data_IF_071957353820
#
_entry.id   IF_071957353820
#
_cell.length_a   1.000
_cell.length_b   1.000
_cell.length_c   1.000
_cell.angle_alpha   90.00
_cell.angle_beta   90.00
_cell.angle_gamma   90.00
#
_symmetry.space_group_name_H-M   'P 1'
#
loop_
_entity.id
_entity.type
_entity.pdbx_description
1 polymer ?
#
# COMPACT_ATOMS: atom_id res chain seq x y z
N UNK A 1 16.27 18.62 -2.94
CA UNK A 1 15.53 17.74 -1.78
C UNK A 1 15.93 16.06 -2.29
N UNK A 2 15.87 15.23 -0.97
CA UNK A 2 16.27 14.13 -1.41
C UNK A 2 15.26 13.34 -0.90
N UNK A 3 14.64 11.96 -0.59
CA UNK A 3 13.88 11.35 -0.44
C UNK A 3 13.70 10.97 1.01
N UNK A 4 14.99 11.30 2.01
CA UNK A 4 15.08 11.68 3.33
C UNK A 4 14.47 12.67 3.83
N UNK A 5 13.95 13.71 2.91
CA UNK A 5 14.11 15.00 2.97
C UNK A 5 12.51 14.99 3.51
N UNK A 6 12.18 14.47 2.14
CA UNK A 6 10.42 14.07 1.66
C UNK A 6 9.58 13.30 2.95
N UNK A 7 10.26 12.30 3.37
CA UNK A 7 9.86 11.34 3.79
C UNK A 7 9.18 11.75 4.73
N UNK A 8 7.63 11.18 5.48
CA UNK A 8 6.93 11.44 6.26
C UNK A 8 6.87 9.99 6.92
N UNK A 9 6.35 10.23 8.82
CA UNK A 9 5.85 8.77 9.55
C UNK A 9 4.83 8.69 8.99
N UNK A 10 4.66 7.35 8.10
CA UNK A 10 3.85 6.70 8.16
C UNK A 10 3.03 5.48 8.98
N UNK A 11 1.90 4.99 9.13
CA UNK A 11 1.67 4.07 9.38
C UNK A 11 1.89 2.60 9.01
N UNK A 12 2.13 1.13 9.41
CA UNK A 12 3.17 0.59 8.73
C UNK A 12 2.43 -0.45 9.63
N UNK A 13 2.09 -1.49 8.74
CA UNK A 13 1.55 -3.23 9.07
C UNK A 13 2.48 -4.09 9.16
N UNK A 14 2.57 -4.92 10.29
CA UNK A 14 3.57 -6.07 9.51
C UNK A 14 2.76 -7.49 9.01
N UNK A 15 3.44 -8.01 8.59
CA UNK A 15 3.05 -9.70 7.83
C UNK A 15 1.93 -10.30 8.70
N UNK A 16 2.60 -10.32 10.00
CA UNK A 16 2.05 -11.51 11.34
C UNK A 16 0.86 -11.14 11.49
N UNK A 17 0.55 -9.59 11.54
CA UNK A 17 -0.14 -8.73 12.30
C UNK A 17 -1.57 -9.05 11.77
N UNK A 18 -2.52 -8.65 12.56
CA UNK A 18 -3.96 -9.37 12.55
C UNK A 18 -4.53 -8.28 10.99
N UNK A 19 -5.25 -8.99 10.02
CA UNK A 19 -5.59 -8.76 8.51
C UNK A 19 -6.80 -7.60 9.14
N UNK A 20 -7.86 -7.69 9.56
CA UNK A 20 -9.54 -7.06 10.07
C UNK A 20 -8.31 -5.93 10.99
N UNK A 21 -7.21 -5.93 11.70
CA UNK A 21 -7.40 -4.57 12.56
C UNK A 21 -6.27 -3.77 11.65
N UNK A 22 -5.66 -4.38 10.94
CA UNK A 22 -4.81 -3.59 9.85
C UNK A 22 -5.81 -2.76 9.17
N UNK A 23 -6.79 -3.81 8.35
CA UNK A 23 -8.22 -2.89 7.19
C UNK A 23 -8.74 -2.16 8.13
N UNK A 24 -8.70 -1.78 9.57
CA UNK A 24 -9.82 -0.69 10.25
C UNK A 24 -8.54 0.24 10.62
N UNK A 25 -7.07 -0.16 10.76
CA UNK A 25 -6.41 0.93 10.35
C UNK A 25 -6.45 2.02 9.21
N UNK A 26 -6.46 0.96 8.11
CA UNK A 26 -6.27 1.60 6.98
C UNK A 26 -7.50 2.86 6.40
N UNK A 27 -8.81 2.24 7.31
CA UNK A 27 -9.97 2.96 7.00
C UNK A 27 -10.38 3.90 7.95
N UNK A 28 -9.86 3.99 8.96
CA UNK A 28 -9.95 4.94 10.02
C UNK A 28 -9.09 6.02 9.29
N UNK A 29 -7.96 6.40 9.15
CA UNK A 29 -6.81 7.10 8.99
C UNK A 29 -6.84 7.43 7.16
N UNK A 30 -7.75 7.28 6.40
CA UNK A 30 -7.83 6.90 5.38
C UNK A 30 -7.17 7.23 4.42
N UNK A 31 -5.64 5.98 4.49
CA UNK A 31 -4.74 6.01 4.25
C UNK A 31 -4.82 5.97 2.30
N UNK A 32 -3.86 6.34 2.03
CA UNK A 32 -4.10 5.95 0.45
C UNK A 32 -3.79 4.56 -0.52
N UNK A 33 -2.70 3.56 0.85
CA UNK A 33 -2.20 1.74 0.49
C UNK A 33 -1.86 2.07 1.40
N UNK A 34 -1.71 0.35 1.93
CA UNK A 34 -1.75 0.01 2.66
C UNK A 34 0.16 -0.63 2.70
N UNK A 35 0.79 -0.12 4.03
CA UNK A 35 2.47 -0.25 4.21
C UNK A 35 2.86 -1.09 5.08
N UNK A 36 3.06 -2.27 4.07
CA UNK A 36 3.49 -3.83 4.82
C UNK A 36 4.50 -3.78 5.38
N UNK A 37 5.48 -4.17 5.98
CA UNK A 37 6.36 -4.32 6.53
C UNK A 37 7.20 -5.77 7.27
N UNK A 38 8.14 -6.63 6.84
CA UNK A 38 8.11 -7.79 7.25
C UNK A 38 8.94 -7.77 8.62
N UNK A 39 9.27 -8.95 9.08
CA UNK A 39 9.46 -8.51 10.88
C UNK A 39 11.00 -8.26 10.93
N UNK A 40 11.80 -8.16 9.98
CA UNK A 40 13.02 -6.95 10.17
C UNK A 40 13.31 -5.30 9.66
N UNK A 41 11.55 -5.15 9.24
CA UNK A 41 11.42 -3.64 9.27
C UNK A 41 11.30 -3.33 7.88
N UNK A 42 11.71 -4.16 6.69
CA UNK A 42 12.11 -3.84 5.76
C UNK A 42 10.92 -3.68 4.79
N UNK A 43 9.96 -3.31 3.58
CA UNK A 43 9.32 -2.98 2.67
C UNK A 43 8.63 -4.38 2.12
N UNK A 44 7.80 -5.01 2.24
CA UNK A 44 7.17 -6.10 1.89
C UNK A 44 6.12 -5.88 0.86
N UNK A 45 5.45 -5.09 1.06
CA UNK A 45 4.37 -4.40 0.21
C UNK A 45 3.43 -3.26 0.20
N UNK A 46 3.15 -2.78 -0.82
CA UNK A 46 2.44 -1.70 -0.63
C UNK A 46 1.12 -1.96 -1.62
N UNK A 47 -0.06 -1.67 -0.59
CA UNK A 47 -1.53 -2.47 -1.58
C UNK A 47 -2.34 -0.73 -1.44
N UNK A 48 -2.30 -0.50 -3.11
CA UNK A 48 -3.47 0.52 -3.28
C UNK A 48 -4.17 0.20 -2.18
N UNK A 49 -5.60 1.53 -1.99
CA UNK A 49 -6.88 0.82 -1.28
C UNK A 49 -7.76 0.45 -2.11
N UNK A 50 -8.04 0.60 -3.61
CA UNK A 50 -8.72 -0.10 -4.49
C UNK A 50 -7.94 -1.57 -4.46
N UNK A 51 -7.35 -1.90 -4.33
CA UNK A 51 -6.94 -3.57 -4.91
C UNK A 51 -6.86 -4.07 -3.39
N UNK A 52 -7.15 -3.72 -2.17
CA UNK A 52 -7.74 -3.90 -0.68
C UNK A 52 -9.17 -4.65 -1.00
N UNK A 53 -9.88 -4.14 -1.84
CA UNK A 53 -11.41 -4.22 -2.10
C UNK A 53 -11.67 -5.65 -2.82
N UNK A 54 -10.62 -5.58 -3.64
CA UNK A 54 -10.72 -7.23 -4.41
C UNK A 54 -11.10 -8.31 -3.93
N UNK A 55 -10.72 -8.52 -2.23
CA UNK A 55 -11.15 -9.78 -1.87
C UNK A 55 -13.16 -10.01 -1.58
N UNK A 56 -13.46 -8.71 -1.79
CA UNK A 56 -14.92 -8.69 -1.50
C UNK A 56 -15.63 -8.78 -2.50
N UNK A 57 -15.07 -8.32 -3.85
CA UNK A 57 -15.52 -7.94 -5.13
C UNK A 57 -15.85 -9.64 -5.82
N UNK A 58 -16.90 -10.57 -6.32
CA UNK A 58 -17.12 -11.90 -6.89
C UNK A 58 -15.68 -11.37 -8.75
N UNK A 59 -15.38 -12.44 -8.81
CA UNK A 59 -14.34 -12.65 -9.85
C UNK A 59 -15.04 -12.06 -11.14
N UNK A 60 -16.29 -12.66 -11.78
CA UNK A 60 -16.83 -12.86 -12.53
C UNK A 60 -17.07 -10.82 -12.84
N UNK A 61 -17.35 -10.04 -11.93
CA UNK A 61 -18.05 -8.63 -11.87
C UNK A 61 -16.70 -8.14 -12.01
N UNK A 62 -15.64 -8.44 -11.69
CA UNK A 62 -14.29 -7.52 -12.65
C UNK A 62 -14.14 -7.72 -13.71
N UNK A 63 -14.68 -8.76 -14.15
CA UNK A 63 -14.73 -9.02 -15.50
C UNK A 63 -15.44 -7.84 -16.93
N UNK A 64 -17.04 -8.12 -15.99
CA UNK A 64 -17.79 -7.58 -17.05
C UNK A 64 -18.71 -6.60 -15.96
N UNK A 65 -17.70 -4.84 -16.39
CA UNK A 65 -18.94 -3.87 -15.38
C UNK A 65 -20.21 -4.41 -15.66
N UNK A 66 -21.20 -4.77 -16.91
CA UNK A 66 -22.37 -4.59 -16.59
C UNK A 66 -22.65 -6.13 -15.59
N UNK A 67 -22.10 -6.95 -15.22
CA UNK A 67 -22.31 -7.76 -13.81
C UNK A 67 -22.41 -7.23 -12.48
N UNK A 68 -21.45 -6.19 -12.45
CA UNK A 68 -21.25 -5.51 -11.36
C UNK A 68 -22.36 -4.57 -10.83
N UNK A 69 -23.13 -4.41 -12.27
CA UNK A 69 -24.45 -3.42 -11.79
C UNK A 69 -25.56 -3.94 -11.44
N UNK A 70 -25.66 -5.27 -12.05
CA UNK A 70 -26.84 -5.90 -11.14
C UNK A 70 -26.46 -6.40 -9.86
N UNK A 71 -25.63 -6.54 -9.24
CA UNK A 71 -25.27 -6.79 -8.18
C UNK A 71 -25.91 -5.86 -7.22
N UNK A 72 -26.20 -6.70 -5.80
CA UNK A 72 -26.83 -5.75 -4.63
C UNK A 72 -25.00 -5.57 -3.11
N UNK A 73 -25.43 -4.74 -2.42
CA UNK A 73 -24.22 -4.60 -1.89
C UNK A 73 -24.02 -6.33 -1.07
N UNK A 74 -25.07 -6.97 -1.03
CA UNK A 74 -25.06 -8.13 -0.09
C UNK A 74 -24.63 -9.53 -0.44
N UNK A 75 -24.31 -9.25 -1.99
CA UNK A 75 -24.07 -10.30 -3.19
C UNK A 75 -22.67 -10.44 -2.87
N UNK A 76 -21.83 -9.40 -2.62
CA UNK A 76 -20.17 -9.36 -2.15
C UNK A 76 -20.52 -10.06 -0.85
N UNK A 77 -18.83 -10.36 -0.44
CA UNK A 77 -18.79 -10.95 0.41
C UNK A 77 -18.28 -10.15 1.57
N UNK A 78 -18.79 -9.98 3.29
CA UNK A 78 -18.69 -9.11 4.03
C UNK A 78 -17.07 -9.12 4.15
N UNK A 79 -15.92 -7.62 4.51
CA UNK A 79 -14.72 -8.03 4.59
C UNK A 79 -14.71 -8.37 5.80
N UNK A 80 -15.35 -8.31 6.80
CA UNK A 80 -14.82 -8.55 8.09
C UNK A 80 -14.83 -10.26 8.02
N UNK A 81 -15.93 -10.53 7.41
CA UNK A 81 -15.69 -12.36 7.92
C UNK A 81 -15.03 -12.84 6.82
N UNK A 82 -13.82 -12.39 5.42
CA UNK A 82 -13.26 -12.61 4.99
C UNK A 82 -12.12 -12.32 5.91
N UNK A 83 -11.78 -11.48 6.43
CA UNK A 83 -10.64 -11.15 7.50
C UNK A 83 -10.30 -12.27 8.33
N UNK A 84 -11.36 -12.45 9.28
CA UNK A 84 -11.68 -13.03 10.39
C UNK A 84 -10.34 -14.36 10.48
N UNK A 85 -9.45 -14.02 11.49
CA UNK A 85 -8.44 -15.02 11.72
C UNK A 85 -7.23 -14.94 10.81
N UNK A 86 -7.20 -14.20 9.78
CA UNK A 86 -6.41 -14.13 8.80
C UNK A 86 -5.29 -12.83 9.03
N UNK A 87 -3.76 -13.32 9.17
CA UNK A 87 -3.03 -12.46 8.60
C UNK A 87 -2.73 -11.48 7.85
N UNK A 88 -1.93 -10.66 7.69
CA UNK A 88 -2.28 -9.67 6.85
C UNK A 88 -1.39 -10.25 5.64
N UNK A 89 -0.50 -11.19 5.74
CA UNK A 89 0.46 -12.11 4.48
C UNK A 89 -0.57 -12.64 3.97
N UNK A 90 -1.45 -13.25 4.99
CA UNK A 90 -2.36 -14.32 4.46
C UNK A 90 -3.70 -13.50 3.52
N UNK A 91 -4.05 -12.48 3.64
CA UNK A 91 -5.11 -11.71 2.73
C UNK A 91 -4.79 -11.32 1.88
N UNK A 92 -2.98 -10.85 2.03
CA UNK A 92 -2.36 -10.68 0.61
C UNK A 92 -2.32 -11.15 -0.45
N UNK A 93 -1.99 -12.43 0.29
CA UNK A 93 -1.81 -13.98 -0.85
C UNK A 93 -2.90 -14.71 -1.78
N UNK A 94 -4.26 -14.18 -0.89
CA UNK A 94 -5.53 -14.16 -1.55
C UNK A 94 -5.26 -13.91 -2.88
N UNK A 95 -4.85 -12.57 -3.20
CA UNK A 95 -5.07 -11.44 -4.41
C UNK A 95 -3.75 -12.19 -5.42
N UNK A 96 -3.18 -13.25 -5.41
CA UNK A 96 -2.58 -13.77 -6.43
C UNK A 96 -1.12 -13.60 -5.78
N UNK A 97 -0.28 -13.33 -6.61
CA UNK A 97 1.62 -13.35 -6.56
C UNK A 97 1.17 -11.74 -6.20
N UNK A 98 2.49 -11.85 -5.09
CA UNK A 98 2.97 -10.86 -4.68
C UNK A 98 3.42 -9.67 -5.54
N UNK A 99 3.11 -8.15 -5.75
CA UNK A 99 4.04 -7.26 -6.31
C UNK A 99 5.73 -6.63 -5.40
N UNK A 100 6.14 -6.57 -6.33
CA UNK A 100 7.40 -5.90 -5.01
C UNK A 100 6.59 -4.67 -4.92
N UNK A 101 7.51 -4.17 -4.01
CA UNK A 101 6.84 -2.69 -3.21
C UNK A 101 7.61 -1.50 -4.04
N UNK A 102 7.28 -0.19 -4.50
CA UNK A 102 7.67 0.71 -4.62
C UNK A 102 8.59 1.41 -3.97
N UNK A 103 9.81 1.52 -4.08
CA UNK A 103 10.87 1.50 -2.58
C UNK A 103 11.61 2.67 -3.16
N UNK A 104 12.56 3.45 -2.44
CA UNK A 104 13.37 4.01 -2.82
C UNK A 104 14.85 4.50 -1.70
N UNK A 105 16.04 4.77 -1.67
CA UNK A 105 16.62 4.78 -0.66
C UNK A 105 16.52 6.37 -0.62
N UNK A 106 17.17 6.26 1.06
CA UNK A 106 17.24 8.01 1.49
C UNK A 106 17.69 9.22 0.34
N UNK A 107 18.82 8.59 -0.26
CA UNK A 107 19.12 9.55 -1.07
C UNK A 107 18.58 9.98 -2.48
N UNK A 108 17.66 9.14 -2.80
CA UNK A 108 16.81 9.51 -4.13
C UNK A 108 16.76 10.82 -4.47
N UNK A 109 15.96 11.54 -5.22
CA UNK A 109 15.97 12.72 -5.80
C UNK A 109 14.34 12.64 -5.86
N UNK A 110 14.02 13.42 -5.77
CA UNK A 110 12.50 13.92 -5.80
C UNK A 110 11.85 13.39 -7.16
N UNK A 111 12.39 13.96 -8.32
CA UNK A 111 12.25 13.32 -9.87
C UNK A 111 11.94 11.74 -9.41
N UNK A 112 13.28 11.15 -9.28
CA UNK A 112 13.19 9.72 -9.46
C UNK A 112 11.99 9.05 -8.59
N UNK A 113 11.48 9.45 -7.08
CA UNK A 113 10.33 9.40 -6.65
C UNK A 113 9.34 9.30 -7.39
N UNK A 114 8.75 10.76 -7.80
CA UNK A 114 7.92 10.81 -8.99
C UNK A 114 7.96 9.85 -10.13
N UNK A 115 9.14 9.34 -11.12
CA UNK A 115 9.11 8.67 -11.84
C UNK A 115 8.49 7.47 -11.44
N UNK A 116 9.15 6.85 -9.98
CA UNK A 116 8.75 5.06 -9.70
C UNK A 116 6.97 5.47 -9.15
N UNK A 117 6.65 6.55 -8.88
CA UNK A 117 5.22 6.20 -8.76
C UNK A 117 4.46 6.66 -9.90
N UNK A 118 4.59 6.94 -11.23
CA UNK A 118 3.89 7.13 -12.15
C UNK A 118 4.52 5.81 -13.03
N UNK A 119 5.18 5.09 -13.43
CA UNK A 119 5.73 3.48 -13.64
C UNK A 119 5.17 2.70 -13.00
N UNK A 120 5.06 2.56 -11.41
CA UNK A 120 4.26 1.76 -10.55
C UNK A 120 2.72 1.56 -10.61
N UNK A 121 2.30 3.05 -10.71
CA UNK A 121 0.66 3.71 -10.54
C UNK A 121 0.32 3.18 -8.75
N UNK A 122 1.42 3.39 -8.50
CA UNK A 122 0.93 3.84 -6.51
C UNK A 122 1.11 5.17 -6.40
N UNK A 123 0.29 5.58 -5.33
CA UNK A 123 -0.15 6.72 -4.62
C UNK A 123 1.23 6.68 -3.59
N UNK A 124 1.74 6.14 -3.23
CA UNK A 124 2.70 6.35 -1.82
C UNK A 124 4.23 5.34 -2.59
N UNK A 125 5.37 5.80 -1.85
CA UNK A 125 7.01 5.19 -1.88
C UNK A 125 7.37 5.10 -0.70
N UNK A 126 8.03 3.74 -0.39
CA UNK A 126 8.50 3.48 1.00
C UNK A 126 9.72 3.92 0.51
N UNK A 127 10.27 4.69 1.56
CA UNK A 127 11.40 5.48 2.21
C UNK A 127 12.37 4.28 2.93
N UNK A 128 13.78 3.64 2.61
CA UNK A 128 14.19 2.99 3.02
C UNK A 128 15.27 3.28 3.19
N UNK A 129 16.74 2.85 4.92
CA UNK A 129 18.03 2.96 4.50
C UNK A 129 18.50 1.46 4.99
N UNK A 130 19.55 1.62 4.31
CA UNK A 130 20.69 0.20 4.44
C UNK A 130 21.87 0.09 5.39
N UNK A 131 21.27 -0.65 6.38
CA UNK A 131 22.24 -1.04 7.43
C UNK A 131 23.07 -2.31 7.46
N UNK A 132 24.24 -2.31 6.80
CA UNK A 132 24.64 -3.74 6.75
C UNK A 132 23.74 -4.65 5.73
N UNK A 133 23.38 -5.84 5.85
CA UNK A 133 22.48 -6.49 5.38
C UNK A 133 20.96 -6.31 5.29
N UNK A 134 20.79 -5.21 6.32
CA UNK A 134 19.19 -5.15 6.53
C UNK A 134 18.53 -3.62 5.90
N UNK A 135 17.52 -3.48 5.55
CA UNK A 135 16.84 -2.54 4.76
C UNK A 135 16.03 -2.36 5.70
N UNK A 136 15.28 -0.84 6.65
CA UNK A 136 14.65 -0.86 7.22
C UNK A 136 13.96 0.88 6.58
N UNK A 137 12.71 0.40 6.65
CA UNK A 137 12.00 1.46 6.19
C UNK A 137 11.82 3.20 7.10
N UNK A 138 12.20 3.75 7.03
CA UNK A 138 12.30 4.68 7.27
C UNK A 138 11.27 6.27 7.47
N UNK A 139 10.79 6.05 6.03
CA UNK A 139 8.96 6.60 5.98
C UNK A 139 8.69 6.03 4.99
N UNK A 140 7.62 7.45 4.46
CA UNK A 140 6.61 7.13 2.90
C UNK A 140 6.85 8.34 2.82
N UNK A 141 6.31 8.23 1.07
CA UNK A 141 6.30 9.63 0.51
C UNK A 141 5.31 9.26 -0.15
N UNK A 142 3.75 10.59 0.45
CA UNK A 142 2.53 10.41 -0.86
C UNK A 142 2.99 11.14 -1.74
N UNK A 143 1.94 11.18 -2.44
CA UNK A 143 1.78 11.44 -4.23
C UNK A 143 1.30 13.27 -3.56
N UNK A 144 0.66 13.07 -2.77
CA UNK A 144 -0.03 14.35 -2.52
C UNK A 144 1.45 15.10 -1.74
N UNK A 145 2.16 14.88 -0.92
CA UNK A 145 3.20 15.59 -0.21
C UNK A 145 3.99 16.04 -1.42
N UNK A 146 4.62 15.11 -2.42
CA UNK A 146 5.59 15.13 -3.72
C UNK A 146 5.13 16.55 -4.18
N UNK A 147 3.57 16.10 -5.18
CA UNK A 147 2.94 17.50 -5.57
C UNK A 147 2.94 19.00 -4.61
N UNK A 148 3.03 18.81 -3.58
CA UNK A 148 2.98 19.82 -2.88
C UNK A 148 4.31 20.59 -2.88
N UNK A 149 5.28 19.41 -2.51
CA UNK A 149 7.03 20.16 -3.03
C UNK A 149 6.75 20.69 -4.19
N UNK A 150 6.32 19.86 -5.66
CA UNK A 150 6.64 20.78 -7.17
C UNK A 150 5.96 21.61 -7.07
N UNK A 151 4.96 21.95 -6.68
CA UNK A 151 3.80 23.05 -6.60
C UNK A 151 4.66 24.38 -5.93
N UNK A 152 5.28 23.90 -4.77
CA UNK A 152 5.85 25.17 -3.58
C UNK A 152 7.72 25.11 -4.57
N UNK A 153 7.72 24.77 -5.46
CA UNK A 153 9.21 24.90 -5.80
C UNK A 153 9.50 26.33 -6.30
N UNK A 154 10.76 27.31 -6.08
CA UNK A 154 10.82 28.66 -6.16
C UNK A 154 11.45 27.80 -8.13
#
# INVERSE_FOLDING_TARGET
>A
MRASDLAEPYPVVGTDDDAEEAARLFAEQQLPALLVVDRDGGPYAIVPGSQLLRVIVPEHALREPALARALRDDDGERLQDVLEGLTVAEWLSVRGPRELPAVVGVSAGAIEVAALMVRTHTPLVAVVESDGDRTRTVGAIRAAHLMAYFLNRP
#
